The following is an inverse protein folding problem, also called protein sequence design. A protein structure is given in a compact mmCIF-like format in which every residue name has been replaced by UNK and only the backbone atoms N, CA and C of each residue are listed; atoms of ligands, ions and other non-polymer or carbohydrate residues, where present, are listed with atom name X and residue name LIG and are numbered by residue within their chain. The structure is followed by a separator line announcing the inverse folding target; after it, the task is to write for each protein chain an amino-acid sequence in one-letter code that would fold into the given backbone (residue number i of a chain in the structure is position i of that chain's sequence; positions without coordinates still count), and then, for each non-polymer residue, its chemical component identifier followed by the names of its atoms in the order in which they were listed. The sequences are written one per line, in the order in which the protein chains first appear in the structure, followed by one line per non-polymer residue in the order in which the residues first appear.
data_IF_799476089058
#
_entry.id   IF_799476089058
#
_cell.length_a   1.000
_cell.length_b   1.000
_cell.length_c   1.000
_cell.angle_alpha   90.00
_cell.angle_beta   90.00
_cell.angle_gamma   90.00
#
_symmetry.space_group_name_H-M   'P 1'
#
loop_
_entity.id
_entity.type
_entity.pdbx_description
1 polymer ?
#
# COMPACT_ATOMS: atom_id res chain seq x y z
N UNK A 1 -20.09 1.58 27.51
CA UNK A 1 -18.99 0.32 27.30
C UNK A 1 -18.41 0.95 28.54
N UNK A 2 -18.04 -0.64 29.25
CA UNK A 2 -17.35 -0.58 30.10
C UNK A 2 -15.56 -0.98 29.93
N UNK A 3 -14.89 0.67 30.03
CA UNK A 3 -13.51 0.48 29.89
C UNK A 3 -13.12 -1.01 30.18
N UNK A 4 -12.00 -1.28 29.21
CA UNK A 4 -11.08 -2.61 30.17
C UNK A 4 -9.96 -2.12 30.76
N UNK A 5 -10.46 -1.43 32.09
CA UNK A 5 -9.14 -0.94 32.76
C UNK A 5 -9.03 -2.02 33.71
N UNK A 6 -7.78 -2.25 33.45
CA UNK A 6 -6.99 -3.37 34.37
C UNK A 6 -5.73 -4.09 33.35
N UNK A 7 -4.80 -3.73 33.44
CA UNK A 7 -3.75 -4.71 32.87
C UNK A 7 -3.19 -6.00 33.45
N UNK A 8 -3.99 -6.35 34.27
CA UNK A 8 -3.71 -7.77 35.06
C UNK A 8 -4.66 -9.08 34.69
N UNK A 9 -5.85 -8.28 33.41
CA UNK A 9 -6.04 -9.23 32.70
C UNK A 9 -5.57 -10.38 31.57
N UNK A 10 -4.22 -10.07 31.64
CA UNK A 10 -3.58 -10.55 30.98
C UNK A 10 -3.56 -12.26 30.12
N UNK A 11 -4.25 -12.78 31.34
CA UNK A 11 -4.42 -14.48 30.93
C UNK A 11 -5.88 -14.63 30.96
N UNK A 12 -7.06 -14.27 30.99
CA UNK A 12 -8.31 -14.13 30.31
C UNK A 12 -8.41 -13.60 29.24
N UNK A 13 -7.91 -13.69 28.08
CA UNK A 13 -8.58 -13.25 26.71
C UNK A 13 -9.98 -13.46 26.45
N UNK A 14 -11.13 -13.57 26.83
CA UNK A 14 -11.84 -14.13 26.62
C UNK A 14 -13.47 -12.92 26.89
N UNK A 15 -13.27 -12.10 27.67
CA UNK A 15 -14.44 -11.13 27.85
C UNK A 15 -13.86 -9.76 27.64
N UNK A 16 -12.86 -9.08 27.29
CA UNK A 16 -12.66 -7.88 26.03
C UNK A 16 -12.87 -8.38 24.63
N UNK A 17 -13.83 -8.91 24.15
CA UNK A 17 -13.67 -9.44 22.93
C UNK A 17 -13.19 -8.10 21.97
N UNK A 18 -12.83 -8.72 20.63
CA UNK A 18 -11.78 -8.36 20.36
C UNK A 18 -11.77 -6.64 19.35
N UNK A 19 -10.96 -5.95 19.47
CA UNK A 19 -10.73 -4.97 18.52
C UNK A 19 -10.48 -5.09 17.32
N UNK A 20 -11.28 -5.04 16.21
CA UNK A 20 -11.18 -5.53 14.71
C UNK A 20 -9.65 -4.66 14.15
N UNK A 21 -8.87 -5.53 13.56
CA UNK A 21 -7.94 -5.52 12.86
C UNK A 21 -8.10 -4.66 11.52
N UNK A 22 -7.89 -3.90 10.81
CA UNK A 22 -8.11 -3.41 9.84
C UNK A 22 -6.87 -3.27 9.18
N UNK A 23 -6.16 -4.05 8.17
CA UNK A 23 -5.16 -3.73 7.33
C UNK A 23 -5.30 -3.43 6.00
N UNK A 24 -4.38 -1.93 5.70
CA UNK A 24 -4.22 -1.07 4.49
C UNK A 24 -3.11 -1.92 3.79
N UNK A 25 -3.34 -2.51 2.78
CA UNK A 25 -1.84 -2.90 1.82
C UNK A 25 -2.55 -2.21 0.44
N UNK A 26 -1.22 -2.41 -0.17
CA UNK A 26 -1.13 -2.29 -1.91
C UNK A 26 0.14 -2.04 -2.31
N UNK A 27 0.56 -1.78 -3.64
CA UNK A 27 1.76 -1.55 -4.51
C UNK A 27 2.13 -0.23 -4.22
N UNK A 28 1.23 0.44 -3.63
CA UNK A 28 1.71 2.24 -3.53
C UNK A 28 1.74 2.43 -1.77
N UNK A 29 2.83 3.03 -1.23
CA UNK A 29 2.94 3.67 -0.37
C UNK A 29 1.76 5.62 -0.24
N UNK A 30 2.10 6.00 -1.11
CA UNK A 30 1.20 7.07 -1.17
C UNK A 30 -0.30 7.13 -0.97
N UNK A 31 -0.93 6.10 -1.85
CA UNK A 31 -2.19 5.74 -1.70
C UNK A 31 -2.64 5.21 -0.73
N UNK A 32 -1.71 4.02 0.33
CA UNK A 32 -2.14 3.15 1.59
C UNK A 32 -1.97 4.49 2.52
N UNK A 33 -0.81 5.07 2.41
CA UNK A 33 -1.17 6.21 3.57
C UNK A 33 -2.07 6.77 3.61
N UNK A 34 -2.67 8.22 2.46
CA UNK A 34 -4.06 8.87 1.99
C UNK A 34 -5.07 7.93 2.43
N UNK A 35 -5.02 6.83 2.22
CA UNK A 35 -6.15 6.37 3.01
C UNK A 35 -6.36 5.60 3.84
N UNK A 36 -5.26 5.44 4.68
CA UNK A 36 -4.93 5.14 6.15
C UNK A 36 -5.51 6.62 7.06
N UNK A 37 -4.73 7.48 6.49
CA UNK A 37 -5.08 8.94 6.98
C UNK A 37 -6.67 9.55 7.30
N UNK A 38 -7.30 9.22 5.77
CA UNK A 38 -8.40 8.96 5.72
C UNK A 38 -9.34 8.80 6.53
N UNK A 39 -9.22 7.25 6.41
CA UNK A 39 -10.36 6.38 7.56
C UNK A 39 -9.81 6.81 8.75
N UNK A 40 -8.62 7.16 8.86
CA UNK A 40 -8.59 7.39 10.84
C UNK A 40 -8.73 9.28 11.37
N UNK A 41 -8.52 9.69 10.44
CA UNK A 41 -9.12 11.13 10.28
C UNK A 41 -10.57 11.26 10.17
N UNK A 42 -11.25 10.66 9.60
CA UNK A 42 -12.56 10.76 9.39
C UNK A 42 -13.94 10.02 9.71
N UNK A 43 -13.63 8.51 10.49
CA UNK A 43 -14.55 7.74 10.54
C UNK A 43 -13.99 7.58 12.36
N UNK A 44 -15.24 7.54 12.99
CA UNK A 44 -15.10 7.39 14.29
C UNK A 44 -14.79 6.17 15.02
N UNK A 45 -14.02 6.08 16.02
CA UNK A 45 -14.02 4.37 16.23
C UNK A 45 -12.69 3.85 15.84
N UNK A 46 -11.80 4.40 14.86
CA UNK A 46 -10.50 4.22 14.13
C UNK A 46 -9.25 4.52 14.26
N UNK A 47 -8.27 4.00 15.04
CA UNK A 47 -7.10 4.26 14.92
C UNK A 47 -5.85 3.79 14.52
N UNK A 48 -5.52 4.74 13.57
CA UNK A 48 -4.20 4.19 12.92
C UNK A 48 -3.44 4.49 13.89
N UNK A 49 -1.74 3.28 13.07
CA UNK A 49 -0.79 3.45 13.86
C UNK A 49 -0.27 4.53 13.89
N UNK A 50 0.42 5.62 15.11
CA UNK A 50 0.93 6.76 15.32
C UNK A 50 2.42 6.37 15.75
N UNK A 51 3.15 6.91 14.90
CA UNK A 51 5.16 7.30 15.49
C UNK A 51 5.21 8.89 15.52
N UNK A 52 5.13 9.18 16.82
CA UNK A 52 6.08 10.25 17.12
C UNK A 52 8.04 10.26 17.45
N UNK A 53 8.14 11.06 16.18
CA UNK A 53 9.64 11.13 15.87
C UNK A 53 10.67 11.69 17.32
N UNK A 54 9.63 12.59 18.09
CA UNK A 54 10.35 13.20 19.08
C UNK A 54 10.14 12.97 20.88
N UNK A 55 9.13 11.48 20.79
CA UNK A 55 8.92 10.75 21.65
C UNK A 55 10.35 9.62 21.94
N UNK A 56 10.54 9.91 22.64
CA UNK A 56 11.51 9.12 23.27
C UNK A 56 11.04 7.77 23.63
N UNK A 57 9.91 7.44 24.42
CA UNK A 57 8.99 6.28 24.32
C UNK A 57 9.16 5.48 23.24
N UNK A 58 8.57 6.11 22.13
CA UNK A 58 8.29 5.57 21.18
C UNK A 58 9.90 5.22 20.16
N UNK A 59 10.49 5.88 20.30
CA UNK A 59 12.22 5.46 19.70
C UNK A 59 12.66 4.36 20.44
N UNK A 60 12.22 4.25 21.46
CA UNK A 60 12.29 3.14 22.51
C UNK A 60 11.78 1.33 21.80
N UNK A 61 10.67 2.03 22.15
CA UNK A 61 9.87 0.74 21.70
C UNK A 61 9.69 0.03 20.47
N UNK A 62 9.94 1.10 19.63
CA UNK A 62 9.96 0.32 18.15
C UNK A 62 11.20 -0.19 17.93
N UNK A 63 10.88 -1.89 17.19
CA UNK A 63 11.97 -2.43 16.71
C UNK A 63 12.81 -2.45 15.67
N UNK A 64 12.52 -1.47 14.91
CA UNK A 64 13.10 -0.36 13.99
C UNK A 64 15.24 -0.83 13.80
N UNK A 65 15.52 -0.94 15.18
CA UNK A 65 17.01 -1.24 14.72
C UNK A 65 17.17 -2.47 14.83
N UNK A 66 16.37 -3.67 15.19
CA UNK A 66 16.67 -4.45 14.66
C UNK A 66 15.76 -5.13 13.73
N UNK A 67 15.49 -4.49 12.61
CA UNK A 67 15.06 -4.74 10.89
C UNK A 67 16.00 -4.45 10.46
N UNK A 68 16.10 -6.03 10.16
CA UNK A 68 17.46 -6.53 8.73
C UNK A 68 16.47 -6.48 7.66
N UNK A 69 16.86 -5.75 6.66
CA UNK A 69 16.54 -5.76 5.42
C UNK A 69 16.61 -6.86 4.36
N UNK A 70 15.65 -7.93 4.31
CA UNK A 70 16.00 -8.93 3.44
C UNK A 70 16.76 -9.25 2.38
N UNK A 71 17.18 -8.23 1.75
CA UNK A 71 17.38 -8.20 0.29
C UNK A 71 19.28 -7.84 0.75
N UNK A 72 19.30 -6.68 1.20
CA UNK A 72 21.01 -6.38 1.68
C UNK A 72 21.32 -7.28 2.75
N UNK A 73 20.80 -7.35 3.67
CA UNK A 73 21.25 -8.30 4.99
C UNK A 73 21.36 -6.97 5.96
N UNK A 74 21.52 -6.10 5.57
CA UNK A 74 21.61 -4.31 6.46
C UNK A 74 20.16 -4.51 7.47
N UNK A 75 20.90 -3.71 8.35
CA UNK A 75 20.26 -3.14 9.57
C UNK A 75 19.87 -1.89 8.72
N UNK A 76 18.46 -1.81 9.35
CA UNK A 76 17.80 -0.79 9.24
C UNK A 76 18.27 0.54 9.46
N UNK A 77 18.71 1.75 8.51
CA UNK A 77 19.39 3.15 8.82
C UNK A 77 18.28 3.82 9.52
N UNK A 78 18.57 4.50 10.81
CA UNK A 78 17.63 5.39 11.38
C UNK A 78 17.28 6.65 10.40
N UNK A 79 18.26 7.24 9.43
CA UNK A 79 17.48 7.97 8.60
C UNK A 79 16.78 7.58 7.58
N UNK A 80 16.70 6.85 6.91
CA UNK A 80 15.38 6.03 6.24
C UNK A 80 14.03 5.74 6.77
N UNK A 81 14.39 5.01 8.41
CA UNK A 81 13.39 5.15 9.17
C UNK A 81 12.40 6.38 9.58
N UNK A 82 13.37 7.36 10.06
CA UNK A 82 12.71 8.52 10.12
C UNK A 82 12.11 9.57 8.54
N UNK A 83 12.77 9.07 7.53
CA UNK A 83 12.14 9.20 6.41
C UNK A 83 11.03 8.96 5.93
N UNK A 84 10.73 7.38 6.54
CA UNK A 84 9.81 6.69 6.04
C UNK A 84 8.28 7.63 7.01
N UNK A 85 8.61 7.23 8.75
CA UNK A 85 7.95 8.02 9.37
C UNK A 85 7.19 9.07 9.19
N UNK A 86 7.96 10.11 8.86
CA UNK A 86 8.27 11.22 8.34
C UNK A 86 6.95 11.87 7.25
N UNK A 87 7.14 10.70 6.42
CA UNK A 87 6.39 11.36 5.08
C UNK A 87 4.90 10.77 4.43
N UNK A 88 4.96 9.50 5.58
CA UNK A 88 3.57 9.00 5.13
C UNK A 88 3.24 7.51 6.56
N UNK A 89 3.69 8.45 7.99
CA UNK A 89 3.14 7.66 8.52
C UNK A 89 3.64 6.44 9.43
N UNK A 90 3.52 5.90 10.59
CA UNK A 90 3.86 4.97 10.94
C UNK A 90 3.82 3.64 9.86
N UNK A 91 4.13 2.48 9.97
CA UNK A 91 4.10 1.44 8.99
C UNK A 91 4.19 0.10 10.10
N UNK A 92 2.52 -0.69 10.02
CA UNK A 92 3.11 -1.92 10.96
C UNK A 92 4.60 -2.43 10.35
N UNK A 93 4.88 -2.97 9.41
CA UNK A 93 6.15 -3.60 9.29
C UNK A 93 7.73 -3.24 10.29
N UNK A 94 7.72 -1.58 10.15
CA UNK A 94 8.60 -0.87 10.67
C UNK A 94 8.93 -1.24 12.76
N UNK A 95 7.45 -1.43 12.64
CA UNK A 95 6.76 -1.21 14.88
C UNK A 95 6.80 -2.93 15.05
N UNK A 96 7.74 -3.83 14.57
CA UNK A 96 7.57 -5.63 14.67
C UNK A 96 8.79 -5.63 14.20
N UNK A 97 9.16 -7.56 14.94
CA UNK A 97 10.32 -8.10 14.50
C UNK A 97 9.76 -9.38 14.32
N UNK A 98 8.78 -9.89 14.23
CA UNK A 98 7.85 -11.06 13.51
C UNK A 98 8.46 -11.51 12.39
N UNK A 99 8.04 -10.78 11.44
CA UNK A 99 8.23 -11.02 9.95
C UNK A 99 9.58 -9.76 9.60
N UNK A 100 10.40 -10.58 8.37
CA UNK A 100 11.11 -9.44 8.26
C UNK A 100 11.07 -8.52 7.46
N UNK A 101 11.82 -7.19 7.26
CA UNK A 101 11.65 -6.30 6.55
C UNK A 101 12.18 -6.54 4.93
N UNK A 102 10.69 -6.06 4.03
CA UNK A 102 10.33 -6.31 2.76
C UNK A 102 10.16 -5.00 2.38
N UNK A 103 11.09 -4.88 0.76
CA UNK A 103 10.48 -3.23 0.37
C UNK A 103 10.34 -4.19 -1.34
N UNK A 104 8.60 -4.24 -1.49
CA UNK A 104 8.86 -4.82 -2.94
C UNK A 104 9.48 -4.04 -3.74
N UNK A 105 9.70 -2.95 -3.80
CA UNK A 105 10.03 -1.76 -4.98
C UNK A 105 11.85 -2.60 -5.05
N UNK A 106 12.14 -2.68 -3.70
CA UNK A 106 13.62 -2.97 -4.05
C UNK A 106 13.52 -4.72 -5.09
N UNK A 107 12.82 -5.89 -4.41
CA UNK A 107 12.88 -6.90 -4.90
C UNK A 107 12.46 -6.67 -6.54
N UNK A 108 11.93 -5.60 -6.76
CA UNK A 108 11.27 -5.51 -8.67
C UNK A 108 12.65 -4.96 -9.24
N UNK A 109 13.80 -4.79 -8.62
CA UNK A 109 15.08 -4.00 -9.18
C UNK A 109 15.74 -5.49 -9.21
N UNK A 110 16.18 -6.30 -8.40
CA UNK A 110 16.95 -7.02 -8.06
C UNK A 110 16.58 -8.65 -8.08
N UNK A 111 15.45 -9.11 -7.65
CA UNK A 111 14.82 -10.56 -7.37
C UNK A 111 14.19 -10.69 -8.57
N UNK A 112 14.38 -12.28 -8.75
CA UNK A 112 13.62 -12.67 -10.34
C UNK A 112 12.04 -12.85 -9.33
N UNK A 113 11.04 -12.35 -10.54
CA UNK A 113 10.40 -12.56 -10.30
C UNK A 113 9.36 -13.94 -9.21
N UNK A 114 9.96 -14.50 -9.17
CA UNK A 114 9.49 -15.87 -8.59
C UNK A 114 9.76 -15.36 -6.80
N UNK A 115 11.04 -15.49 -6.43
CA UNK A 115 11.68 -14.79 -5.51
C UNK A 115 10.47 -13.67 -4.44
N UNK A 116 9.86 -12.79 -5.36
CA UNK A 116 9.19 -11.75 -4.76
C UNK A 116 7.85 -12.74 -4.07
N UNK A 117 7.53 -14.06 -4.11
CA UNK A 117 6.70 -14.72 -4.06
C UNK A 117 6.62 -15.87 -2.93
N UNK A 118 7.55 -15.77 -2.06
CA UNK A 118 7.90 -16.33 -1.10
C UNK A 118 7.47 -16.50 0.11
N UNK A 119 6.65 -17.15 0.81
CA UNK A 119 5.79 -17.06 1.27
C UNK A 119 6.12 -16.53 3.51
N UNK A 120 5.70 -15.72 3.79
CA UNK A 120 6.31 -15.36 5.25
C UNK A 120 6.35 -16.65 6.17
N UNK A 121 5.46 -17.47 5.89
CA UNK A 121 4.78 -18.69 6.95
C UNK A 121 5.75 -19.98 7.18
N UNK A 122 6.85 -19.50 6.25
CA UNK A 122 7.74 -20.41 7.42
C UNK A 122 8.94 -19.94 8.23
N UNK A 123 8.73 -18.55 8.74
CA UNK A 123 9.84 -17.97 9.63
C UNK A 123 9.10 -17.94 11.10
N UNK A 124 7.90 -18.12 11.26
CA UNK A 124 7.61 -18.34 12.81
C UNK A 124 6.57 -19.39 13.30
N UNK A 125 6.39 -19.60 14.56
CA UNK A 125 5.23 -20.22 15.03
C UNK A 125 4.23 -19.65 14.98
N UNK A 126 2.83 -19.45 14.51
CA UNK A 126 1.53 -18.33 14.52
C UNK A 126 1.65 -17.65 15.82
N UNK A 127 1.47 -18.73 16.89
CA UNK A 127 0.66 -18.62 18.33
C UNK A 127 2.06 -16.91 18.82
N UNK A 128 3.25 -17.74 18.79
CA UNK A 128 3.94 -16.79 19.34
C UNK A 128 3.91 -15.16 18.50
N UNK A 129 3.93 -15.59 16.79
CA UNK A 129 4.04 -14.19 16.58
C UNK A 129 2.81 -13.42 16.60
N UNK A 130 1.35 -13.83 16.93
CA UNK A 130 0.19 -13.48 17.25
C UNK A 130 0.61 -12.61 18.45
N UNK A 131 1.04 -12.84 19.87
CA UNK A 131 1.58 -12.14 21.05
C UNK A 131 2.69 -11.68 20.73
N UNK A 132 3.94 -11.39 20.29
CA UNK A 132 5.13 -10.57 19.82
C UNK A 132 4.13 -9.39 18.69
N UNK A 133 3.38 -9.61 17.98
CA UNK A 133 3.01 -8.35 16.83
C UNK A 133 2.09 -7.28 17.53
N UNK A 134 1.38 -8.09 18.47
CA UNK A 134 0.09 -7.07 19.24
C UNK A 134 1.00 -6.93 20.43
N UNK A 135 2.18 -6.76 21.36
CA UNK A 135 2.99 -6.51 21.95
C UNK A 135 3.53 -5.10 21.40
N UNK A 136 3.76 -5.49 20.52
CA UNK A 136 4.86 -3.86 20.00
C UNK A 136 4.05 -3.20 19.26
N UNK A 137 2.58 -3.49 18.22
CA UNK A 137 1.81 -2.57 17.68
C UNK A 137 0.65 -2.08 18.97
N UNK A 138 0.33 -2.61 19.83
CA UNK A 138 -0.37 -2.01 20.74
C UNK A 138 -0.10 -0.27 21.25
N UNK A 139 0.84 -0.46 21.76
CA UNK A 139 1.55 0.88 21.87
C UNK A 139 1.28 1.91 21.24
N UNK A 140 1.86 1.79 20.03
CA UNK A 140 1.55 2.61 18.81
C UNK A 140 -0.11 3.85 18.15
N UNK A 141 -1.21 2.73 19.08
CA UNK A 141 -2.54 2.86 19.08
C UNK A 141 -2.59 3.58 20.04
N UNK A 142 -3.95 4.55 19.60
CA UNK A 142 -4.88 4.86 20.61
C UNK A 142 -6.07 3.46 21.10
N UNK A 143 -6.76 3.59 22.31
CA UNK A 143 -8.17 2.47 22.14
C UNK A 143 -9.27 2.87 21.43
N UNK A 144 -9.29 1.91 20.28
CA UNK A 144 -10.63 2.28 19.90
C UNK A 144 -11.65 1.19 19.23
N UNK A 145 -12.72 1.35 18.50
CA UNK A 145 -13.02 0.32 17.91
C UNK A 145 -12.20 -0.82 17.05
N UNK A 146 -11.46 -0.08 15.85
CA UNK A 146 -11.11 -0.88 14.86
C UNK A 146 -9.25 0.03 14.96
N UNK A 147 -8.85 -1.05 14.79
CA UNK A 147 -7.16 -0.57 15.25
C UNK A 147 -6.60 -0.47 12.95
N UNK A 148 -6.17 -0.23 13.04
CA UNK A 148 -5.81 0.39 11.82
C UNK A 148 -4.29 0.16 11.21
N UNK A 149 -3.55 -1.21 10.42
CA UNK A 149 -2.26 -1.08 10.68
C UNK A 149 -1.94 -0.32 8.51
N UNK A 150 -1.41 0.12 8.25
CA UNK A 150 -1.00 0.79 6.83
C UNK A 150 0.37 0.36 6.51
N UNK A 151 0.65 -0.72 6.11
CA UNK A 151 1.77 -1.42 4.58
C UNK A 151 1.74 -2.04 3.59
N UNK A 152 2.29 -0.97 2.59
CA UNK A 152 2.23 -1.77 1.29
C UNK A 152 2.21 -3.06 1.29
N UNK A 153 3.22 -3.65 1.27
CA UNK A 153 3.52 -4.97 2.20
C UNK A 153 2.37 -5.94 2.56
N UNK A 154 1.64 -5.34 3.24
CA UNK A 154 -0.36 -6.14 3.90
C UNK A 154 -0.79 -6.93 2.71
N UNK A 155 -0.74 -6.56 1.06
CA UNK A 155 -0.66 -7.66 0.15
C UNK A 155 -0.47 -8.53 -0.12
N UNK A 156 0.82 -8.92 0.39
CA UNK A 156 1.68 -10.06 0.39
C UNK A 156 1.47 -10.87 1.80
N UNK A 157 1.10 -9.95 2.72
CA UNK A 157 0.95 -10.74 4.30
C UNK A 157 -0.38 -11.18 4.40
N UNK A 158 -1.16 -10.69 4.43
CA UNK A 158 -3.11 -10.78 4.56
C UNK A 158 -3.09 -12.48 4.83
N UNK A 159 -2.81 -13.77 4.23
CA UNK A 159 -2.99 -14.69 4.66
C UNK A 159 -2.34 -14.98 6.00
N UNK A 160 -0.95 -14.52 5.93
CA UNK A 160 -0.26 -14.75 7.14
C UNK A 160 -0.80 -14.08 8.21
N UNK A 161 -1.48 -12.79 7.75
CA UNK A 161 -2.05 -11.94 9.10
C UNK A 161 -3.88 -12.43 9.19
N UNK A 162 -4.12 -13.00 8.55
CA UNK A 162 -5.50 -13.84 9.06
C UNK A 162 -4.88 -14.81 9.69
N UNK A 163 -4.12 -15.91 9.83
CA UNK A 163 -4.12 -16.88 10.23
C UNK A 163 -3.63 -16.74 11.21
N UNK A 164 -2.79 -14.97 11.53
CA UNK A 164 -2.03 -15.29 13.01
C UNK A 164 -2.85 -14.70 13.96
N UNK A 165 -4.01 -13.68 13.51
CA UNK A 165 -5.13 -13.28 14.22
C UNK A 165 -6.27 -13.45 14.24
N UNK A 166 -6.51 -14.43 13.21
CA UNK A 166 -8.05 -14.90 12.97
C UNK A 166 -8.85 -14.25 12.02
N UNK A 167 -9.63 -15.08 11.65
CA UNK A 167 -10.54 -14.63 10.45
C UNK A 167 -11.47 -13.52 10.55
N UNK A 168 -11.84 -13.81 11.56
CA UNK A 168 -13.10 -12.77 12.44
C UNK A 168 -12.13 -11.24 12.65
N UNK A 169 -11.13 -12.02 12.90
CA UNK A 169 -10.84 -10.28 13.88
C UNK A 169 -9.83 -9.21 12.88
N UNK A 170 -10.04 -10.22 11.22
CA UNK A 170 -8.85 -9.35 10.47
C UNK A 170 -9.70 -8.79 9.06
N UNK A 171 -9.73 -7.87 8.75
CA UNK A 171 -9.94 -7.25 7.43
C UNK A 171 -9.13 -6.33 6.58
N UNK A 172 -9.12 -6.76 5.76
CA UNK A 172 -7.93 -6.20 4.20
C UNK A 172 -8.56 -5.13 3.35
N UNK A 173 -7.78 -3.81 3.26
CA UNK A 173 -8.23 -3.17 1.99
C UNK A 173 -7.07 -3.03 1.32
N UNK A 174 -7.17 -3.49 -0.16
CA UNK A 174 -6.09 -3.35 -0.94
C UNK A 174 -5.86 -2.41 -1.70
N UNK A 175 -5.02 -1.67 -1.68
CA UNK A 175 -5.35 -0.21 -2.64
C UNK A 175 -4.55 -0.12 -3.89
N UNK A 176 -4.72 -0.38 -5.14
CA UNK A 176 -4.21 -0.59 -6.14
C UNK A 176 -4.81 0.72 -7.37
N UNK A 177 -3.82 0.96 -8.19
CA UNK A 177 -3.52 2.17 -8.73
C UNK A 177 -2.85 1.06 -10.51
N UNK A 178 -3.55 1.84 -11.44
CA UNK A 178 -3.06 1.75 -12.66
C UNK A 178 -1.56 0.97 -13.34
N UNK A 179 -1.76 0.05 -13.50
CA UNK A 179 -0.39 -0.54 -13.71
C UNK A 179 0.74 0.18 -14.49
N UNK A 180 0.59 0.84 -15.20
CA UNK A 180 1.22 2.38 -16.16
C UNK A 180 1.75 3.38 -15.17
N UNK A 181 0.60 4.09 -14.66
CA UNK A 181 0.46 4.96 -13.19
C UNK A 181 1.81 4.48 -11.99
N UNK A 182 1.12 3.59 -11.78
CA UNK A 182 2.15 2.82 -10.55
C UNK A 182 3.37 2.47 -10.89
N UNK A 183 4.20 2.06 -11.85
CA UNK A 183 5.34 1.59 -12.91
C UNK A 183 5.55 2.88 -12.72
N UNK A 184 5.24 4.00 -13.20
CA UNK A 184 6.31 5.42 -13.66
C UNK A 184 6.85 5.73 -12.05
N UNK A 185 5.87 6.16 -11.64
CA UNK A 185 6.07 6.47 -9.60
C UNK A 185 6.60 5.71 -9.49
N UNK A 186 6.69 4.31 -9.16
CA UNK A 186 8.15 3.22 -9.18
C UNK A 186 9.52 3.54 -9.89
N UNK A 187 9.31 3.81 -10.44
CA UNK A 187 10.11 3.78 -11.97
C UNK A 187 11.59 5.01 -10.94
N UNK A 188 11.23 5.89 -10.46
CA UNK A 188 12.26 7.12 -9.35
C UNK A 188 12.83 6.37 -8.22
N UNK A 189 12.19 5.05 -8.12
CA UNK A 189 12.84 4.53 -7.50
C UNK A 189 14.05 3.32 -7.81
N UNK A 190 13.64 2.63 -8.76
CA UNK A 190 14.05 1.24 -9.02
C UNK A 190 14.75 1.10 -10.58
N UNK A 191 14.64 2.03 -11.08
CA UNK A 191 15.09 2.12 -12.61
C UNK A 191 16.44 3.49 -12.67
N UNK A 192 17.20 2.82 -13.07
CA UNK A 192 18.84 3.81 -13.19
C UNK A 192 18.24 5.22 -14.07
N UNK A 193 17.96 6.17 -13.51
CA UNK A 193 17.71 7.31 -14.11
C UNK A 193 19.15 8.30 -14.76
N UNK A 194 18.98 8.01 -15.81
CA UNK A 194 20.47 7.87 -16.36
C UNK A 194 20.85 9.70 -15.99
N UNK A 195 22.38 9.68 -15.39
CA UNK A 195 23.53 9.82 -15.46
C UNK A 195 24.01 9.64 -16.85
N UNK A 196 23.28 9.62 -17.69
CA UNK A 196 24.12 9.00 -18.84
C UNK A 196 25.33 10.04 -19.26
N UNK A 197 26.41 9.80 -19.72
CA UNK A 197 27.39 10.95 -19.78
C UNK A 197 27.38 12.08 -20.14
N UNK A 198 27.06 12.81 -19.02
CA UNK A 198 26.84 13.91 -20.02
C UNK A 198 28.42 14.79 -20.08
N UNK A 199 28.50 14.48 -21.18
CA UNK A 199 29.51 15.57 -22.15
C UNK A 199 29.59 16.32 -21.11
N UNK A 200 30.40 16.70 -20.22
CA UNK A 200 31.28 17.64 -19.88
C UNK A 200 30.86 19.56 -20.67
N UNK A 201 30.24 19.21 -21.48
CA UNK A 201 30.03 20.85 -22.41
C UNK A 201 29.06 21.66 -22.55
N UNK A 202 27.92 21.36 -21.84
CA UNK A 202 27.31 22.57 -21.35
C UNK A 202 27.83 23.24 -20.33
N UNK A 203 28.22 24.47 -20.95
CA UNK A 203 28.00 25.45 -19.63
C UNK A 203 27.29 25.83 -18.52
N UNK A 204 25.89 25.20 -19.11
CA UNK A 204 24.49 26.29 -18.30
C UNK A 204 24.36 25.12 -17.08
N UNK A 205 24.91 24.07 -16.56
CA UNK A 205 25.09 23.56 -15.76
C UNK A 205 23.84 22.85 -15.41
N UNK A 206 22.66 23.06 -16.33
CA UNK A 206 21.39 21.98 -15.28
C UNK A 206 21.59 20.61 -16.52
N UNK A 207 21.69 19.47 -15.65
CA UNK A 207 21.74 18.22 -16.05
C UNK A 207 20.10 17.71 -16.34
N UNK A 208 19.46 18.08 -17.33
CA UNK A 208 18.52 17.12 -18.01
C UNK A 208 18.28 15.84 -17.32
N UNK A 209 17.42 15.72 -16.18
CA UNK A 209 17.67 13.72 -15.86
C UNK A 209 16.78 13.48 -17.45
N UNK A 210 17.54 12.01 -18.29
CA UNK A 210 16.77 11.42 -18.88
C UNK A 210 15.80 10.74 -18.26
N UNK A 211 14.68 10.34 -18.97
CA UNK A 211 13.88 9.54 -18.33
C UNK A 211 13.83 7.64 -18.56
N UNK A 212 13.42 7.37 -17.24
CA UNK A 212 14.25 5.34 -17.08
C UNK A 212 14.11 4.86 -18.59
N UNK A 213 14.77 4.32 -18.98
CA UNK A 213 14.91 3.18 -19.83
C UNK A 213 13.27 2.39 -19.53
N UNK A 214 12.71 2.15 -21.20
CA UNK A 214 11.45 1.50 -21.11
C UNK A 214 11.28 0.13 -20.90
N UNK A 215 12.16 -0.94 -20.71
CA UNK A 215 12.69 -1.97 -20.38
C UNK A 215 12.58 -2.09 -18.75
N UNK A 216 12.94 -0.67 -18.55
CA UNK A 216 12.65 -0.71 -16.84
C UNK A 216 11.22 -0.54 -16.11
N UNK A 217 10.30 0.08 -17.05
CA UNK A 217 8.96 0.36 -16.91
C UNK A 217 8.39 -1.19 -17.34
N UNK A 218 8.83 -1.69 -18.32
CA UNK A 218 7.99 -2.84 -18.75
C UNK A 218 8.67 -4.44 -17.43
N UNK A 219 9.69 -4.36 -17.05
CA UNK A 219 9.80 -4.98 -15.35
C UNK A 219 8.74 -4.24 -14.36
N UNK A 220 8.58 -3.27 -14.61
CA UNK A 220 7.44 -2.66 -13.44
C UNK A 220 6.72 -3.31 -13.30
N UNK A 221 5.68 -3.24 -14.91
CA UNK A 221 4.64 -3.52 -14.97
C UNK A 221 4.71 -4.59 -14.77
N UNK A 222 5.37 -5.76 -15.17
CA UNK A 222 5.09 -7.88 -14.93
C UNK A 222 5.54 -7.75 -13.45
N UNK A 223 6.18 -6.57 -12.42
CA UNK A 223 6.03 -7.40 -11.14
C UNK A 223 4.77 -6.70 -10.06
N UNK A 224 4.08 -5.70 -10.93
CA UNK A 224 2.63 -5.28 -10.31
C UNK A 224 1.99 -6.30 -11.09
N UNK A 225 1.89 -7.03 -11.97
CA UNK A 225 0.96 -8.03 -12.60
C UNK A 225 0.99 -9.29 -11.86
N UNK A 226 2.65 -9.56 -11.78
CA UNK A 226 2.57 -11.16 -10.41
C UNK A 226 2.25 -10.47 -9.26
N UNK A 227 2.11 -9.35 -8.99
CA UNK A 227 1.93 -9.26 -7.57
C UNK A 227 -0.13 -8.91 -7.49
N UNK A 228 -0.23 -8.08 -8.40
CA UNK A 228 -1.98 -8.38 -8.43
C UNK A 228 -2.65 -9.84 -8.93
N UNK A 229 -1.73 -10.95 -9.75
CA UNK A 229 -2.46 -11.99 -10.20
C UNK A 229 -2.39 -12.60 -8.69
N UNK A 230 -1.30 -12.66 -8.10
CA UNK A 230 -1.50 -13.29 -7.14
C UNK A 230 -2.39 -12.70 -5.61
N UNK A 231 -2.53 -11.27 -5.77
CA UNK A 231 -3.60 -10.63 -4.55
C UNK A 231 -4.78 -11.44 -5.44
N UNK A 232 -5.07 -11.78 -6.73
CA UNK A 232 -6.57 -12.08 -7.03
C UNK A 232 -6.60 -13.09 -6.68
N UNK A 233 -5.88 -14.46 -6.64
CA UNK A 233 -6.21 -15.39 -6.20
C UNK A 233 -6.08 -15.65 -4.74
N UNK A 234 -5.75 -14.94 -4.10
CA UNK A 234 -5.31 -14.80 -2.44
C UNK A 234 -7.04 -14.12 -2.25
N UNK A 235 -7.56 -13.55 -2.97
CA UNK A 235 -8.73 -12.51 -2.10
C UNK A 235 -9.64 -13.87 -1.78
N UNK A 236 -10.10 -14.61 -2.59
CA UNK A 236 -11.07 -15.44 -1.88
C UNK A 236 -11.05 -16.39 -1.05
N UNK A 237 -9.64 -16.72 -0.42
CA UNK A 237 -9.36 -16.71 0.66
C UNK A 237 -9.01 -15.95 1.99
N UNK A 238 -9.56 -14.79 1.88
CA UNK A 238 -9.70 -13.80 2.71
C UNK A 238 -11.15 -13.63 2.95
N UNK A 239 -11.31 -13.96 4.39
CA UNK A 239 -12.22 -13.83 4.47
C UNK A 239 -13.25 -12.50 4.15
N UNK A 240 -12.84 -11.36 4.95
CA UNK A 240 -12.98 -10.07 4.68
C UNK A 240 -11.75 -9.10 4.12
N UNK A 241 -12.31 -8.97 2.89
CA UNK A 241 -11.53 -8.60 1.91
C UNK A 241 -11.79 -7.33 1.00
N UNK A 242 -11.36 -6.44 0.40
CA UNK A 242 -11.96 -6.05 -0.84
C UNK A 242 -10.63 -5.26 -1.50
N UNK A 243 -10.94 -4.91 -2.54
CA UNK A 243 -9.74 -4.48 -3.67
C UNK A 243 -10.26 -3.04 -3.52
N UNK A 244 -10.00 -1.38 -3.52
CA UNK A 244 -10.23 -0.38 -4.15
C UNK A 244 -9.06 0.12 -4.91
N UNK A 245 -9.64 -0.27 -6.11
CA UNK A 245 -8.62 0.49 -7.51
C UNK A 245 -9.03 2.37 -7.00
N UNK A 246 -8.17 3.06 -7.52
CA UNK A 246 -7.89 4.24 -7.29
C UNK A 246 -8.50 5.17 -7.62
N UNK A 247 -8.57 4.84 -9.08
CA UNK A 247 -9.35 5.56 -10.30
C UNK A 247 -10.97 5.33 -10.81
N UNK A 248 -11.25 4.79 -9.78
CA UNK A 248 -12.91 4.25 -9.64
C UNK A 248 -13.38 5.72 -9.10
N UNK A 249 -15.27 5.25 -10.02
CA UNK A 249 -16.05 6.06 -9.69
C UNK A 249 -16.48 6.91 -7.88
N UNK A 250 -16.57 5.75 -6.70
CA UNK A 250 -16.42 5.64 -5.64
C UNK A 250 -15.61 4.90 -4.34
N UNK A 251 -15.10 6.00 -3.88
CA UNK A 251 -14.32 4.87 -3.08
C UNK A 251 -14.95 4.16 -2.22
N UNK A 252 -15.70 5.65 -1.48
CA UNK A 252 -16.95 5.24 -0.69
C UNK A 252 -17.84 3.69 -1.15
N UNK A 253 -19.01 3.90 -2.04
CA UNK A 253 -19.31 2.65 -2.58
C UNK A 253 -18.56 1.30 -2.67
N UNK A 254 -17.32 1.04 -2.63
CA UNK A 254 -16.51 0.42 -2.68
C UNK A 254 -15.89 -0.22 -1.24
N UNK A 255 -15.72 1.15 -0.55
CA UNK A 255 -15.47 0.68 1.08
C UNK A 255 -16.94 0.07 2.31
N UNK A 256 -18.41 0.80 1.61
CA UNK A 256 -19.33 1.01 2.88
C UNK A 256 -18.99 -0.44 3.18
N UNK A 257 -19.19 -1.97 1.75
CA UNK A 257 -19.67 -3.29 2.57
C UNK A 257 -18.43 -3.62 3.77
N UNK A 258 -17.32 -3.18 3.82
CA UNK A 258 -16.13 -3.82 4.36
C UNK A 258 -16.46 -2.70 5.67
N UNK A 259 -16.50 -1.78 5.78
CA UNK A 259 -16.83 -0.96 6.82
C UNK A 259 -17.70 -1.22 7.87
N UNK A 260 -19.41 -1.34 7.30
CA UNK A 260 -20.37 -2.33 7.79
C UNK A 260 -19.68 -3.26 8.45
N UNK A 261 -18.83 -4.21 7.77
CA UNK A 261 -19.02 -5.59 8.60
C UNK A 261 -17.76 -5.33 9.83
N UNK A 262 -17.06 -4.49 9.64
CA UNK A 262 -16.71 -4.19 10.88
C UNK A 262 -17.12 -3.27 11.85
N UNK A 263 -18.62 -3.30 11.75
CA UNK A 263 -19.05 -2.51 12.76
C UNK A 263 -18.43 -0.86 12.50
N UNK A 264 -18.10 0.00 11.62
CA UNK A 264 -17.67 1.27 11.46
C UNK A 264 -19.08 1.32 10.74
N UNK A 265 -19.27 2.98 10.75
CA UNK A 265 -20.02 3.59 9.75
C UNK A 265 -19.25 4.32 8.63
N UNK A 266 -20.32 4.62 7.20
CA UNK A 266 -19.60 5.46 6.78
C UNK A 266 -19.22 6.71 6.89
N UNK A 267 -18.77 7.66 6.31
CA UNK A 267 -18.38 9.10 6.66
C UNK A 267 -19.67 10.05 6.37
N UNK A 268 -20.62 9.93 7.53
CA UNK A 268 -21.60 11.08 7.69
C UNK A 268 -21.00 12.33 7.62
N UNK A 269 -21.69 12.76 6.67
CA UNK A 269 -21.12 14.39 7.09
C UNK A 269 -19.74 15.07 6.02
N UNK A 270 -18.93 13.89 5.96
CA UNK A 270 -17.45 14.48 5.07
C UNK A 270 -17.23 13.53 4.04
N UNK A 271 -17.93 13.50 2.97
CA UNK A 271 -17.91 12.78 1.73
C UNK A 271 -17.22 13.85 0.75
N UNK A 272 -17.62 15.34 0.99
CA UNK A 272 -16.53 16.18 0.30
C UNK A 272 -15.10 16.05 0.45
N UNK A 273 -14.39 15.40 1.61
CA UNK A 273 -13.42 15.46 1.76
C UNK A 273 -12.58 14.14 1.22
N UNK A 274 -13.75 13.03 1.18
CA UNK A 274 -13.31 11.60 0.61
C UNK A 274 -13.08 11.76 -0.58
N UNK A 275 -13.96 12.68 -1.59
CA UNK A 275 -14.13 12.74 -3.02
C UNK A 275 -13.11 13.59 -3.25
N UNK A 276 -12.70 14.70 -2.63
CA UNK A 276 -11.19 15.60 -2.69
C UNK A 276 -9.95 14.92 -3.15
N UNK A 277 -10.17 13.88 -1.56
CA UNK A 277 -9.32 12.40 -1.48
C UNK A 277 -8.58 11.94 -2.54
N UNK A 278 -10.22 11.44 -3.09
CA UNK A 278 -9.90 10.57 -4.69
C UNK A 278 -9.47 11.25 -5.51
N UNK A 279 -10.05 12.65 -6.00
CA UNK A 279 -9.69 13.58 -6.91
C UNK A 279 -8.20 13.68 -6.98
N UNK A 280 -7.64 13.89 -5.66
CA UNK A 280 -6.23 14.28 -5.89
C UNK A 280 -5.68 12.64 -6.11
N UNK A 281 -5.97 11.92 -5.65
CA UNK A 281 -4.89 10.70 -5.73
C UNK A 281 -5.50 10.39 -7.73
N UNK A 282 -6.62 10.26 -8.14
CA UNK A 282 -6.76 10.34 -9.60
C UNK A 282 -5.54 11.50 -10.06
N UNK A 283 -5.52 12.89 -9.86
CA UNK A 283 -4.65 13.90 -10.72
C UNK A 283 -3.32 13.20 -10.66
N UNK A 284 -2.95 13.26 -9.24
CA UNK A 284 -1.41 12.59 -9.56
C UNK A 284 -1.23 11.21 -9.99
N UNK A 285 -2.35 10.41 -10.07
CA UNK A 285 -2.07 9.23 -11.05
C UNK A 285 -1.97 9.38 -12.24
N UNK A 286 -2.49 10.57 -13.16
CA UNK A 286 -2.88 11.02 -14.01
C UNK A 286 -1.31 12.06 -14.86
N UNK A 287 -0.93 12.84 -13.55
CA UNK A 287 0.07 13.82 -13.88
C UNK A 287 1.37 12.63 -14.28
N UNK A 288 1.52 11.73 -12.99
CA UNK A 288 2.79 10.80 -13.68
C UNK A 288 2.97 10.25 -14.62
N UNK A 289 1.93 10.08 -15.08
CA UNK A 289 1.83 9.45 -16.62
C UNK A 289 1.70 10.36 -17.80
N UNK A 290 1.21 11.77 -17.59
CA UNK A 290 1.68 13.05 -18.15
C UNK A 290 3.01 13.57 -18.73
N UNK A 291 3.39 13.88 -17.20
CA UNK A 291 4.80 14.34 -17.52
C UNK A 291 6.12 13.35 -18.20
N UNK A 292 6.03 12.09 -17.60
CA UNK A 292 6.59 11.00 -18.13
C UNK A 292 6.57 11.29 -19.68
N UNK A 293 4.97 11.20 -20.60
CA UNK A 293 4.43 11.50 -21.55
C UNK A 293 5.56 12.64 -22.31
N UNK A 294 5.46 13.75 -21.51
CA UNK A 294 6.25 15.00 -22.08
C UNK A 294 8.06 14.70 -21.87
N UNK A 295 8.57 13.50 -21.21
CA UNK A 295 10.07 13.29 -20.99
C UNK A 295 10.45 14.16 -20.05
N UNK A 296 9.26 15.20 -19.29
CA UNK A 296 9.96 15.68 -17.89
C UNK A 296 9.96 14.72 -16.59
N UNK A 297 11.22 14.66 -15.93
CA UNK A 297 10.72 14.00 -14.78
C UNK A 297 9.88 14.21 -13.86
N UNK A 298 8.89 13.16 -13.25
CA UNK A 298 7.92 14.09 -12.57
C UNK A 298 8.54 14.15 -11.48
N UNK A 299 7.67 15.91 -11.27
CA UNK A 299 8.37 17.10 -10.50
C UNK A 299 7.65 16.24 -9.05
N UNK A 300 8.49 16.43 -8.28
CA UNK A 300 8.43 16.49 -6.43
C UNK A 300 7.10 17.69 -6.51
N UNK A 301 6.53 17.69 -6.99
CA UNK A 301 4.80 18.61 -5.82
C UNK A 301 5.07 18.34 -4.60
N UNK A 302 4.96 18.79 -3.72
CA UNK A 302 4.63 18.71 -2.53
C UNK A 302 3.28 19.27 -2.79
N UNK A 303 2.45 18.97 -2.81
CA UNK A 303 1.20 18.70 -2.42
C UNK A 303 1.26 19.80 -0.88
N UNK A 304 0.87 21.09 -1.59
CA UNK A 304 0.66 22.07 -0.61
C UNK A 304 -0.45 21.72 0.27
N UNK A 305 -0.42 21.08 1.40
CA UNK A 305 -1.51 20.68 2.42
C UNK A 305 -1.62 21.98 2.85
N UNK A 306 -2.59 22.66 2.49
CA UNK A 306 -3.56 23.55 2.67
C UNK A 306 -4.86 23.05 3.49
N UNK A 307 -4.74 22.17 4.15
CA UNK A 307 -5.45 21.55 5.15
C UNK A 307 -5.04 19.92 5.41
N UNK A 308 -5.67 20.04 6.90
CA UNK A 308 -5.42 19.07 8.15
C UNK A 308 -5.11 17.84 7.61
N UNK A 309 -5.08 17.34 6.35
CA UNK A 309 -4.70 15.58 5.85
C UNK A 309 -3.49 15.88 5.35
N UNK A 310 -2.27 16.94 5.95
CA UNK A 310 -1.03 16.48 4.82
C UNK A 310 -0.21 15.66 5.09
N UNK A 311 -0.96 14.62 3.87
CA UNK A 311 0.02 13.49 3.75
C UNK A 311 0.02 12.60 2.20
N UNK A 312 0.45 13.51 1.23
CA UNK A 312 0.29 13.23 0.02
C UNK A 312 1.95 13.92 -0.27
N UNK A 313 2.82 13.19 -0.59
CA UNK A 313 4.37 12.69 -1.10
C UNK A 313 4.66 14.41 -0.78
N UNK A 314 6.02 13.91 0.28
CA UNK A 314 6.75 14.54 0.50
C UNK A 314 8.25 14.24 0.76
N UNK A 315 8.72 13.23 -0.20
CA UNK A 315 10.12 12.66 -0.02
C UNK A 315 11.15 13.55 0.10
N UNK A 316 11.95 13.71 1.41
CA UNK A 316 12.74 14.87 1.87
C UNK A 316 14.51 14.18 1.51
N UNK A 317 14.60 14.03 -0.37
CA UNK A 317 16.38 13.98 -0.49
C UNK A 317 16.09 15.71 -0.49
N UNK A 318 17.51 16.12 -0.10
CA UNK A 318 17.96 17.78 0.11
C UNK A 318 18.98 17.72 -0.64
N UNK A 319 18.19 18.10 -2.20
CA UNK A 319 18.24 18.74 -3.34
C UNK A 319 17.80 20.56 -2.89
N UNK A 320 18.83 21.46 -2.73
CA UNK A 320 18.64 22.62 -2.30
C UNK A 320 17.41 22.94 -3.11
N UNK A 321 16.98 23.94 -3.07
CA UNK A 321 15.97 24.60 -3.40
C UNK A 321 16.56 25.76 -4.53
N UNK A 322 17.23 25.53 -5.15
CA UNK A 322 17.70 26.36 -6.85
C UNK A 322 16.46 26.43 -7.19
N UNK A 323 15.52 27.92 -7.01
CA UNK A 323 14.73 28.35 -7.72
C UNK A 323 14.93 28.41 -8.89
N UNK A 324 15.99 27.30 -10.00
CA UNK A 324 15.39 27.83 -11.61
C UNK A 324 13.71 27.32 -11.99
N UNK A 325 13.79 28.23 -13.23
CA UNK A 325 12.87 28.22 -13.45
C UNK A 325 12.00 26.57 -14.10
N UNK A 326 11.57 26.03 -13.29
CA UNK A 326 10.51 24.65 -13.77
C UNK A 326 9.95 25.13 -15.02
N UNK A 327 9.83 26.47 -15.87
CA UNK A 327 8.87 26.51 -17.17
C UNK A 327 9.70 25.92 -17.78
N UNK A 328 11.26 26.11 -17.84
CA UNK A 328 12.12 25.56 -19.03
C UNK A 328 12.67 24.37 -19.39
N UNK A 329 11.79 23.60 -18.06
CA UNK A 329 12.23 22.17 -18.09
C UNK A 329 10.97 21.42 -19.14
N UNK A 330 10.03 22.14 -19.20
CA UNK A 330 8.56 21.74 -19.48
C UNK A 330 8.32 21.66 -21.16
N UNK A 331 9.63 22.32 -21.52
CA UNK A 331 9.27 22.67 -23.23
C UNK A 331 9.16 21.19 -24.07
N UNK A 332 8.41 20.93 -25.25
CA UNK A 332 8.27 20.09 -25.79
C UNK A 332 9.69 19.62 -26.39
N UNK A 333 9.71 18.03 -26.17
CA UNK A 333 11.14 17.13 -26.75
C UNK A 333 11.17 17.46 -28.53
N UNK A 334 12.13 18.23 -28.97
CA UNK A 334 11.88 18.66 -29.98
C UNK A 334 12.46 17.32 -31.11
N UNK A 335 12.63 17.76 -32.58
CA UNK A 335 13.52 16.54 -33.45
C UNK A 335 13.00 15.25 -33.02
N UNK A 336 14.11 14.52 -33.37
CA UNK A 336 14.12 12.60 -32.78
C UNK A 336 13.64 12.16 -31.77
N UNK A 337 14.24 12.50 -30.65
CA UNK A 337 13.72 12.30 -29.40
C UNK A 337 12.16 12.57 -29.12
N UNK A 338 11.68 13.38 -29.29
CA UNK A 338 10.01 13.60 -29.32
C UNK A 338 9.42 12.31 -30.54
N UNK A 339 9.60 11.90 -31.50
CA UNK A 339 9.14 10.76 -32.30
C UNK A 339 9.74 9.46 -31.63
N UNK A 340 11.00 9.35 -30.96
CA UNK A 340 11.24 8.71 -30.58
C UNK A 340 10.34 8.10 -29.19
N UNK A 341 10.20 8.87 -28.48
CA UNK A 341 8.69 8.71 -27.37
C UNK A 341 7.63 8.52 -27.75
N UNK A 342 7.45 9.57 -28.90
CA UNK A 342 6.09 9.35 -29.42
C UNK A 342 5.30 7.98 -29.94
N UNK A 343 6.63 6.69 -30.43
CA UNK A 343 7.11 5.90 -31.27
C UNK A 343 6.56 5.01 -29.78
N UNK A 344 7.45 5.38 -28.89
CA UNK A 344 7.42 4.54 -27.24
C UNK A 344 6.17 4.34 -26.78
N UNK A 345 5.07 5.51 -26.44
CA UNK A 345 4.21 5.39 -26.09
C UNK A 345 3.04 4.89 -26.55
N UNK A 346 3.16 4.92 -28.04
CA UNK A 346 2.54 4.10 -28.95
C UNK A 346 2.61 2.65 -28.52
N UNK A 347 3.51 2.36 -28.51
CA UNK A 347 4.32 0.65 -27.86
C UNK A 347 3.76 0.71 -26.68
N UNK A 348 4.05 1.48 -25.81
CA UNK A 348 3.45 1.50 -24.38
C UNK A 348 1.80 1.01 -24.26
N UNK A 349 1.11 1.88 -24.90
CA UNK A 349 -0.15 2.20 -25.29
C UNK A 349 -0.33 1.16 -25.59
N UNK A 350 -0.54 0.17 -26.80
CA UNK A 350 -0.87 -0.68 -27.42
C UNK A 350 -0.24 -2.13 -26.43
N UNK A 351 0.66 -2.37 -25.86
CA UNK A 351 1.17 -3.07 -24.88
C UNK A 351 0.49 -3.29 -23.45
N UNK A 352 0.08 -2.10 -23.19
CA UNK A 352 -0.59 -1.72 -21.80
C UNK A 352 -1.68 -2.35 -22.06
N UNK A 353 -2.72 -1.34 -22.87
CA UNK A 353 -3.86 -1.40 -22.83
C UNK A 353 -4.31 -2.83 -23.09
N UNK A 354 -3.50 -4.00 -24.03
CA UNK A 354 -3.88 -5.55 -23.86
C UNK A 354 -3.86 -6.06 -22.46
N UNK A 355 -2.61 -5.58 -21.95
CA UNK A 355 -2.51 -6.15 -20.91
C UNK A 355 -3.34 -5.97 -19.34
N UNK A 356 -3.96 -4.37 -19.55
CA UNK A 356 -4.46 -4.17 -18.27
C UNK A 356 -6.09 -4.05 -18.78
N UNK A 357 -6.22 -3.93 -19.73
CA UNK A 357 -8.33 -4.40 -19.70
C UNK A 357 -8.53 -5.43 -19.68
N UNK A 358 -7.36 -6.87 -19.73
CA UNK A 358 -7.54 -8.00 -19.19
C UNK A 358 -7.92 -8.25 -18.07
N UNK A 359 -7.43 -7.11 -16.87
CA UNK A 359 -7.20 -7.15 -15.39
C UNK A 359 -8.57 -5.91 -15.25
N UNK A 360 -9.53 -5.45 -16.02
CA UNK A 360 -10.33 -4.79 -15.96
C UNK A 360 -9.92 -3.15 -15.68
N UNK A 361 -9.24 -2.63 -15.48
CA UNK A 361 -8.57 -1.39 -15.70
C UNK A 361 -8.34 -0.72 -17.16
N UNK A 362 -8.69 0.58 -17.32
CA UNK A 362 -9.33 1.46 -18.67
C UNK A 362 -8.52 2.78 -17.57
N UNK A 363 -7.73 3.75 -18.47
CA UNK A 363 -7.17 4.56 -18.33
C UNK A 363 -7.52 5.50 -19.83
N UNK A 364 -8.39 6.50 -19.46
CA UNK A 364 -8.75 7.23 -20.66
C UNK A 364 -7.56 8.30 -20.91
N UNK A 365 -6.53 8.14 -21.58
CA UNK A 365 -5.38 8.98 -21.38
C UNK A 365 -5.88 10.51 -22.30
N UNK A 366 -6.78 10.48 -23.22
CA UNK A 366 -7.39 11.40 -23.93
C UNK A 366 -7.74 13.00 -22.81
N UNK A 367 -8.00 12.30 -21.86
CA UNK A 367 -8.53 13.53 -21.12
C UNK A 367 -7.37 14.22 -19.50
N UNK A 368 -6.31 13.63 -20.08
CA UNK A 368 -5.08 13.76 -19.55
C UNK A 368 -4.10 15.30 -19.96
N UNK A 369 -4.72 15.85 -21.03
CA UNK A 369 -3.47 16.80 -21.66
C UNK A 369 -3.51 18.11 -21.14
N UNK A 370 -3.85 18.51 -20.03
CA UNK A 370 -4.17 19.90 -19.58
C UNK A 370 -2.92 20.11 -18.93
N UNK A 371 -2.31 19.73 -17.91
CA UNK A 371 -1.25 20.33 -17.16
C UNK A 371 0.23 19.49 -16.34
N UNK A 372 0.98 19.34 -16.87
CA UNK A 372 2.10 19.25 -16.25
C UNK A 372 3.17 20.43 -16.29
N UNK A 373 2.46 21.37 -16.24
CA UNK A 373 3.63 22.96 -16.22
C UNK A 373 3.04 23.71 -16.00
N UNK A 374 1.57 23.96 -15.58
CA UNK A 374 0.62 25.16 -14.92
C UNK A 374 0.24 24.43 -14.00
N UNK A 375 0.76 24.87 -13.03
CA UNK A 375 0.27 24.87 -11.74
C UNK A 375 -1.10 25.22 -11.65
N UNK A 376 -1.88 25.27 -12.06
CA UNK A 376 -3.95 25.84 -12.28
C UNK A 376 -4.67 24.78 -11.91
N UNK A 377 -4.94 24.48 -10.92
CA UNK A 377 -5.98 23.33 -10.57
C UNK A 377 -7.40 23.41 -11.17
N UNK A 378 -7.98 24.46 -11.83
CA UNK A 378 -9.32 24.56 -12.13
C UNK A 378 -9.94 23.98 -13.67
N UNK A 379 -9.32 23.90 -14.34
CA UNK A 379 -9.56 23.42 -15.50
C UNK A 379 -10.22 21.35 -15.91
N UNK A 380 -10.26 21.04 -15.40
CA UNK A 380 -10.59 19.48 -15.05
C UNK A 380 -11.81 18.65 -15.12
N UNK A 381 -12.56 19.02 -16.20
CA UNK A 381 -13.87 18.23 -16.17
C UNK A 381 -13.98 16.68 -16.86
N UNK A 382 -13.89 15.77 -16.03
CA UNK A 382 -14.05 14.68 -15.98
C UNK A 382 -15.42 13.67 -17.05
N UNK A 383 -15.70 13.61 -18.38
CA UNK A 383 -16.37 12.98 -18.87
C UNK A 383 -17.04 11.63 -18.14
N UNK A 384 -17.74 11.25 -17.32
CA UNK A 384 -17.97 10.00 -17.27
C UNK A 384 -19.12 9.46 -18.20
N UNK A 385 -17.97 8.29 -18.73
CA UNK A 385 -18.21 6.88 -19.41
C UNK A 385 -19.32 5.77 -18.35
N UNK A 386 -20.57 5.80 -18.58
CA UNK A 386 -21.11 5.17 -18.06
C UNK A 386 -20.92 3.74 -18.31
N UNK A 387 -20.28 2.94 -16.91
CA UNK A 387 -20.06 1.22 -16.87
C UNK A 387 -20.85 0.86 -15.54
N UNK A 388 -22.05 0.52 -16.48
CA UNK A 388 -23.11 -0.22 -15.49
C UNK A 388 -22.32 -1.65 -15.27
N UNK A 389 -22.17 -2.49 -14.20
CA UNK A 389 -21.96 -3.52 -13.29
C UNK A 389 -22.34 -4.91 -14.15
N UNK A 390 -21.60 -5.54 -13.68
CA UNK A 390 -21.01 -5.99 -11.85
C UNK A 390 -19.66 -6.96 -11.89
N UNK A 391 -19.20 -6.36 -10.62
CA UNK A 391 -17.80 -6.85 -10.08
C UNK A 391 -18.88 -7.84 -8.69
N UNK A 392 -19.85 -8.38 -8.66
CA UNK A 392 -20.90 -8.80 -7.89
C UNK A 392 -20.45 -10.33 -7.49
N UNK A 393 -19.39 -11.00 -7.99
CA UNK A 393 -19.77 -12.30 -8.41
C UNK A 393 -18.98 -12.85 -6.93
N UNK A 394 -17.61 -12.13 -5.92
CA UNK A 394 -16.96 -12.46 -5.43
C UNK A 394 -17.54 -12.40 -4.04
N UNK A 395 -18.34 -11.33 -3.93
CA UNK A 395 -19.67 -11.04 -2.30
C UNK A 395 -20.45 -11.96 -2.43
N UNK A 396 -21.34 -12.79 -3.06
CA UNK A 396 -22.08 -13.45 -2.97
C UNK A 396 -22.64 -14.92 -2.62
N UNK A 397 -21.03 -15.43 -3.06
CA UNK A 397 -20.34 -16.81 -2.71
C UNK A 397 -20.13 -17.03 -0.98
N UNK A 398 -19.84 -15.71 -0.17
CA UNK A 398 -19.89 -15.70 0.89
C UNK A 398 -21.40 -15.79 1.73
N UNK A 399 -22.32 -15.29 0.89
CA UNK A 399 -23.51 -14.71 1.90
C UNK A 399 -24.07 -16.25 1.67
N UNK A 400 -23.87 -17.49 1.04
CA UNK A 400 -24.81 -18.18 0.74
C UNK A 400 -24.17 -19.56 1.82
N UNK A 401 -23.60 -19.22 2.42
CA UNK A 401 -23.01 -20.85 3.55
C UNK A 401 -23.27 -20.46 5.17
N UNK A 402 -24.45 -20.01 5.24
CA UNK A 402 -25.10 -19.42 6.33
C UNK A 402 -26.93 -19.50 7.15
N UNK A 403 -26.76 -20.46 6.52
CA UNK A 403 -27.90 -21.54 7.59
C UNK A 403 -27.91 -22.89 7.15
N UNK A 404 -27.34 -24.06 7.90
CA UNK A 404 -27.67 -25.08 8.05
C UNK A 404 -26.80 -25.88 9.66
N UNK A 405 -28.08 -25.49 10.28
CA UNK A 405 -27.80 -26.43 11.57
C UNK A 405 -27.83 -27.71 11.64
N UNK A 406 -26.70 -28.23 12.08
CA UNK A 406 -26.82 -29.70 12.32
C UNK A 406 -26.15 -29.87 13.77
N UNK A 407 -27.51 -30.37 14.86
CA UNK A 407 -27.16 -30.18 15.92
C UNK A 407 -26.29 -32.15 15.49
N UNK A 408 -24.99 -32.03 16.49
CA UNK A 408 -24.23 -33.41 16.71
C UNK A 408 -24.40 -32.83 18.18
N UNK A 409 -25.06 -34.29 19.00
CA UNK A 409 -24.87 -34.34 20.42
C UNK A 409 -23.62 -34.84 21.06
N UNK A 410 -22.80 -34.15 21.86
CA UNK A 410 -21.94 -34.73 22.66
C UNK A 410 -21.84 -36.02 22.69
N UNK A 411 -21.09 -37.07 22.95
CA UNK A 411 -21.01 -38.13 24.13
C UNK A 411 -19.12 -37.95 24.47
N UNK A 412 -19.13 -38.11 25.60
CA UNK A 412 -18.14 -37.99 26.63
C UNK A 412 -17.76 -39.17 26.30
N UNK A 413 -16.81 -39.87 25.87
CA UNK A 413 -16.15 -41.14 26.77
C UNK A 413 -14.37 -41.17 26.88
N UNK A 414 -14.59 -41.54 28.37
CA UNK A 414 -13.72 -41.90 29.24
C UNK A 414 -12.81 -43.03 28.67
N UNK A 415 -11.34 -42.96 28.69
CA UNK A 415 -10.30 -43.95 28.92
C UNK A 415 -9.10 -43.37 28.21
N UNK A 416 -7.45 -43.40 28.77
CA UNK A 416 -7.00 -44.20 29.90
C UNK A 416 -6.48 -44.81 29.05
N UNK A 417 -4.82 -44.64 29.09
CA UNK A 417 -3.88 -45.42 29.02
C UNK A 417 -2.63 -45.10 28.46
N UNK A 418 -1.11 -45.26 29.62
CA UNK A 418 0.33 -45.60 28.47
C UNK A 418 0.70 -44.51 27.32
N UNK A 419 1.91 -44.06 27.71
CA UNK A 419 3.03 -44.85 28.26
C UNK A 419 4.15 -44.91 27.41
N UNK A 420 5.21 -44.04 26.91
CA UNK A 420 6.83 -44.18 26.56
C UNK A 420 7.13 -43.21 27.03
N UNK A 421 8.39 -43.97 27.74
CA UNK A 421 9.36 -43.52 27.92
C UNK A 421 10.56 -43.10 26.90
N UNK A 422 11.39 -42.16 26.41
CA UNK A 422 12.45 -42.14 25.11
C UNK A 422 13.85 -42.09 26.02
N UNK A 423 14.22 -43.68 26.03
CA UNK A 423 15.58 -43.57 26.09
C UNK A 423 16.91 -42.81 25.37
N UNK A 424 17.39 -42.11 26.25
CA UNK A 424 18.65 -41.59 25.98
C UNK A 424 19.72 -42.20 25.27
N UNK A 425 20.20 -42.70 24.29
CA UNK A 425 21.82 -43.50 24.24
C UNK A 425 22.93 -42.49 23.46
N UNK A 426 23.74 -42.60 24.21
CA UNK A 426 25.10 -41.94 23.33
C UNK A 426 25.99 -43.18 22.64
N UNK A 427 26.43 -42.22 21.53
CA UNK A 427 27.58 -42.56 20.58
C UNK A 427 28.21 -41.44 20.04
#
# INVERSE_FOLDING_TARGET
MRACGNASAVGKLTSCLPRRLLFVGGLQRSGTSSLAALLGGTIDGVSGLAFELGSAEHLREAPWKSLVDVHTGRWMKYAYFREVVSTGGAEGKLLQSVYPYRYLLHDARTAPLRALLSQPTELSPLRSARQYLWEQWRRFWTPALVLLDKTPENLLMAPFLQATFGPRATSFIFVLRHPLSWSLAASKWACPWGAGNVSRASSTGHTRRAAPPLECVDRLMAVWRVAHERMATRLPTLRSATLLRTEVDSWIAALTPLLTAVGLRPPNGRLAEWEATRRAFLRASHQYVFCYMRGAPPVRHKVASEGPIGGAEGGGGGEGSDGGDTAAACGPASGEAAVERQRWLESLRAHASRQVEALGYSLQLETIIASCCEGRPSDWAVAGAGLAAPVAMAAAAAAAVGDGAVSVAESVADAGGEGAQVQEEAA
#
